data_IF_996008504186
#
_entry.id   IF_996008504186
#
_cell.length_a   1.000
_cell.length_b   1.000
_cell.length_c   1.000
_cell.angle_alpha   90.00
_cell.angle_beta   90.00
_cell.angle_gamma   90.00
#
_symmetry.space_group_name_H-M   'P 1'
#
loop_
_entity.id
_entity.type
_entity.pdbx_description
1 polymer ?
#
# COMPACT_ATOMS: atom_id res chain seq x y z
N UNK A 1 -2.72 -34.62 1.22
CA UNK A 1 -3.45 -33.69 1.75
C UNK A 1 -2.98 -32.53 0.95
N UNK A 2 -3.67 -31.33 0.66
CA UNK A 2 -3.84 -30.48 -0.25
C UNK A 2 -2.54 -29.43 0.37
N UNK A 3 -1.79 -28.67 -0.56
CA UNK A 3 -0.65 -28.22 -0.47
C UNK A 3 -1.18 -26.90 0.38
N UNK A 4 -0.62 -26.36 1.39
CA UNK A 4 -0.67 -25.00 2.08
C UNK A 4 -0.76 -23.99 0.90
N UNK A 5 -1.57 -22.87 0.93
CA UNK A 5 -1.55 -21.90 0.01
C UNK A 5 -0.70 -20.97 1.09
N UNK A 6 -0.02 -19.90 -0.31
CA UNK A 6 0.69 -18.51 0.51
C UNK A 6 -0.31 -17.77 0.32
N UNK A 7 -0.49 -17.17 1.78
CA UNK A 7 -1.71 -16.24 2.23
C UNK A 7 -0.82 -14.84 2.00
N UNK A 8 -1.71 -13.90 1.53
CA UNK A 8 -1.33 -12.31 1.17
C UNK A 8 -2.79 -11.93 1.48
N UNK A 9 -1.37 -10.90 3.16
CA UNK A 9 -2.49 -10.02 3.26
C UNK A 9 -2.58 -8.45 2.91
N UNK A 10 -3.56 -8.02 2.26
CA UNK A 10 -3.77 -6.73 1.32
C UNK A 10 -3.98 -5.72 2.55
N UNK A 11 -2.87 -4.85 3.10
CA UNK A 11 -3.60 -3.78 4.45
C UNK A 11 -3.65 -2.21 3.49
N UNK A 12 -4.59 -1.98 4.31
CA UNK A 12 -4.68 0.21 3.72
C UNK A 12 -5.94 0.53 3.88
N UNK A 13 -6.03 1.31 3.36
CA UNK A 13 -7.44 2.20 3.29
C UNK A 13 -8.47 1.96 2.19
N UNK A 14 -9.32 2.93 1.50
CA UNK A 14 -9.97 3.27 1.12
C UNK A 14 -9.64 2.50 -0.52
N UNK A 15 -8.46 2.85 -0.61
CA UNK A 15 -7.81 2.18 -2.29
C UNK A 15 -7.44 0.82 -1.83
N UNK A 16 -7.07 0.45 -1.27
CA UNK A 16 -6.85 -1.45 -0.75
C UNK A 16 -8.09 -1.66 -0.54
N UNK A 17 -9.09 -1.40 0.31
CA UNK A 17 -10.69 -1.64 0.23
C UNK A 17 -11.77 -1.94 -1.45
N UNK A 18 -10.98 -0.66 -2.25
CA UNK A 18 -11.78 -0.71 -3.44
C UNK A 18 -12.99 0.20 -3.42
N UNK A 19 -12.76 1.40 -2.44
CA UNK A 19 -14.09 2.17 -2.48
C UNK A 19 -14.08 3.23 -3.63
N UNK A 20 -15.79 3.24 -4.34
CA UNK A 20 -16.35 3.75 -5.56
C UNK A 20 -15.88 2.80 -6.61
N UNK A 21 -15.18 1.42 -6.21
CA UNK A 21 -15.59 0.72 -7.46
C UNK A 21 -16.48 0.08 -7.99
N UNK A 22 -17.10 -0.23 -9.11
CA UNK A 22 -18.26 -0.95 -9.14
C UNK A 22 -17.98 -2.65 -9.23
N UNK A 23 -19.16 -3.46 -8.96
CA UNK A 23 -18.34 -4.59 -8.63
C UNK A 23 -17.27 -4.98 -7.71
N UNK A 24 -16.83 -4.14 -6.37
CA UNK A 24 -15.99 -4.42 -5.88
C UNK A 24 -15.17 -5.39 -5.70
N UNK A 25 -16.22 -6.37 -5.32
CA UNK A 25 -15.83 -7.86 -4.60
C UNK A 25 -14.81 -8.68 -5.74
N UNK A 26 -14.65 -8.12 -7.14
CA UNK A 26 -14.31 -8.71 -8.17
C UNK A 26 -13.37 -7.59 -8.76
N UNK A 27 -13.31 -5.98 -8.89
CA UNK A 27 -12.79 -5.05 -9.48
C UNK A 27 -11.50 -4.46 -8.43
N UNK A 28 -11.24 -4.88 -7.13
CA UNK A 28 -10.52 -3.76 -5.93
C UNK A 28 -9.11 -4.60 -6.54
N UNK A 29 -7.84 -3.95 -6.18
CA UNK A 29 -6.89 -4.38 -6.38
C UNK A 29 -6.82 -5.81 -5.84
N UNK A 30 -6.80 -6.00 -4.83
CA UNK A 30 -6.41 -7.64 -4.12
C UNK A 30 -7.22 -8.15 -4.79
N UNK A 31 -8.74 -8.53 -5.27
CA UNK A 31 -9.44 -9.72 -5.83
C UNK A 31 -8.54 -9.82 -7.39
N UNK A 32 -8.40 -8.30 -7.88
CA UNK A 32 -7.69 -8.53 -9.15
C UNK A 32 -5.87 -9.07 -8.98
N UNK A 33 -5.81 -8.87 -8.10
CA UNK A 33 -4.16 -9.98 -7.98
C UNK A 33 -5.01 -11.03 -7.54
N UNK A 34 -5.41 -11.46 -6.50
CA UNK A 34 -5.87 -12.84 -6.74
C UNK A 34 -6.16 -13.70 -8.13
N UNK A 35 -6.75 -13.19 -8.69
CA UNK A 35 -6.83 -13.67 -10.20
C UNK A 35 -5.78 -13.61 -11.09
N UNK A 36 -4.69 -12.89 -10.81
CA UNK A 36 -3.05 -13.41 -11.69
C UNK A 36 -2.48 -14.14 -10.75
N UNK A 37 -2.53 -14.20 -9.34
CA UNK A 37 -1.60 -15.00 -8.74
C UNK A 37 -2.15 -16.75 -9.13
N UNK A 38 -3.51 -16.88 -8.52
CA UNK A 38 -4.32 -18.48 -8.99
C UNK A 38 -4.28 -18.95 -7.59
N UNK A 39 -4.27 -20.48 -7.95
CA UNK A 39 -5.13 -21.48 -6.69
C UNK A 39 -3.83 -21.54 -5.91
N UNK A 40 -2.49 -21.08 -6.14
CA UNK A 40 -1.44 -21.48 -5.32
C UNK A 40 -1.98 -19.99 -3.99
N UNK A 41 -2.32 -19.13 -4.38
CA UNK A 41 -2.30 -18.04 -2.98
C UNK A 41 -4.01 -17.80 -2.56
N UNK A 42 -3.67 -16.88 -1.75
CA UNK A 42 -5.09 -16.75 -0.72
C UNK A 42 -4.95 -15.29 -0.31
N UNK A 43 -5.61 -14.60 -1.48
CA UNK A 43 -5.34 -13.12 -0.87
C UNK A 43 -6.62 -12.47 -0.59
N UNK A 44 -6.38 -11.97 0.78
CA UNK A 44 -7.21 -11.11 2.04
C UNK A 44 -7.43 -9.76 1.89
N UNK A 45 -8.60 -9.01 1.46
CA UNK A 45 -8.33 -7.68 1.01
C UNK A 45 -8.85 -7.16 3.12
N UNK A 46 -8.30 -6.55 3.39
CA UNK A 46 -8.14 -5.77 5.14
C UNK A 46 -8.06 -4.13 4.79
N UNK A 47 -8.48 -3.70 3.90
CA UNK A 47 -8.69 -2.10 3.18
C UNK A 47 -10.05 -2.01 4.34
N UNK A 48 -9.53 -0.79 4.75
CA UNK A 48 -10.67 0.16 5.38
C UNK A 48 -10.73 1.51 5.26
N UNK A 49 -11.71 1.80 4.95
CA UNK A 49 -11.83 3.13 4.08
C UNK A 49 -11.94 4.09 5.55
N UNK A 50 -10.65 5.68 5.00
CA UNK A 50 -10.73 6.36 6.52
C UNK A 50 -9.21 6.36 7.11
N UNK A 51 -9.29 5.00 6.83
CA UNK A 51 -8.12 4.30 7.92
C UNK A 51 -6.88 5.44 7.86
N UNK A 52 -6.13 5.63 8.82
CA UNK A 52 -4.69 6.60 9.34
C UNK A 52 -3.77 5.68 9.15
N UNK A 53 -2.92 5.85 9.51
CA UNK A 53 -1.79 4.86 9.58
C UNK A 53 -1.29 5.57 11.19
N UNK A 54 -1.46 6.96 11.00
CA UNK A 54 -1.01 7.28 12.71
C UNK A 54 -1.96 7.43 13.42
N UNK A 55 -1.46 6.08 14.82
CA UNK A 55 -2.27 5.99 16.13
C UNK A 55 -3.04 6.93 16.67
N UNK A 56 -2.56 8.53 16.82
CA UNK A 56 -3.64 9.06 17.10
C UNK A 56 -3.69 10.24 16.24
N UNK A 57 -4.57 9.34 14.77
CA UNK A 57 -5.28 9.84 13.78
C UNK A 57 -6.69 9.80 14.38
N UNK A 58 -7.59 10.40 13.54
CA UNK A 58 -8.52 10.43 13.40
C UNK A 58 -9.76 8.95 13.49
N UNK A 59 -8.96 8.09 12.80
CA UNK A 59 -9.30 6.87 12.56
C UNK A 59 -8.25 5.65 12.10
N UNK A 60 -7.51 5.74 13.34
CA UNK A 60 -6.70 4.53 13.21
C UNK A 60 -6.56 3.29 12.76
N UNK A 61 -5.90 2.24 11.86
CA UNK A 61 -6.36 1.74 11.37
C UNK A 61 -5.67 0.49 12.17
N UNK A 62 -5.21 0.77 13.60
CA UNK A 62 -5.17 -0.17 14.72
C UNK A 62 -6.05 -0.55 15.37
N UNK A 63 -7.20 0.41 15.26
CA UNK A 63 -8.07 0.36 16.09
C UNK A 63 -9.68 -0.09 15.18
N UNK A 64 -9.30 -0.38 13.89
CA UNK A 64 -10.39 -1.10 13.20
C UNK A 64 -10.09 -2.57 13.09
N UNK A 65 -11.70 -3.01 13.21
CA UNK A 65 -11.74 -4.39 12.78
C UNK A 65 -10.97 -5.36 12.18
N UNK A 66 -10.73 -4.73 10.53
CA UNK A 66 -9.86 -5.09 9.79
C UNK A 66 -8.41 -5.56 10.23
N UNK A 67 -7.96 -4.81 11.37
CA UNK A 67 -6.68 -4.91 12.05
C UNK A 67 -6.63 -6.25 12.53
N UNK A 68 -7.34 -6.17 12.93
CA UNK A 68 -7.69 -7.12 13.70
C UNK A 68 -7.98 -8.90 12.80
N UNK A 69 -8.42 -8.56 12.11
CA UNK A 69 -8.45 -9.71 11.08
C UNK A 69 -7.60 -9.92 10.37
N UNK A 70 -6.92 -8.67 9.98
CA UNK A 70 -5.08 -9.20 9.71
C UNK A 70 -4.37 -10.21 10.11
N UNK A 71 -4.33 -9.69 11.88
CA UNK A 71 -3.47 -10.18 12.35
C UNK A 71 -3.98 -11.51 12.42
N UNK A 72 -5.46 -11.92 12.46
CA UNK A 72 -5.80 -13.46 12.74
C UNK A 72 -5.32 -14.18 11.72
N UNK A 73 -5.39 -13.34 10.21
CA UNK A 73 -5.29 -14.30 9.23
C UNK A 73 -3.44 -14.54 9.21
N UNK A 74 -2.93 -13.63 9.34
CA UNK A 74 -1.25 -14.06 9.69
C UNK A 74 -0.83 -14.33 8.57
N UNK A 75 -0.84 -13.32 7.80
CA UNK A 75 -0.39 -13.35 5.91
C UNK A 75 0.93 -13.95 5.69
N UNK A 76 1.55 -14.93 5.04
CA UNK A 76 2.83 -15.11 4.46
C UNK A 76 3.12 -13.93 4.09
N UNK A 77 2.67 -12.78 3.12
CA UNK A 77 2.93 -11.89 2.41
C UNK A 77 2.26 -10.91 3.20
N UNK A 78 2.52 -9.46 3.74
CA UNK A 78 2.21 -8.49 4.06
C UNK A 78 2.32 -7.26 3.24
N UNK A 79 1.34 -6.50 2.83
CA UNK A 79 1.50 -5.87 1.25
C UNK A 79 0.67 -4.33 2.17
N UNK A 80 0.99 -3.44 2.39
CA UNK A 80 0.87 -2.36 3.13
C UNK A 80 0.57 -0.35 2.40
N UNK A 81 -0.75 -0.88 2.50
CA UNK A 81 -0.44 1.08 1.16
C UNK A 81 -1.55 1.67 2.71
N UNK A 82 -0.61 2.70 3.04
CA UNK A 82 -1.29 3.37 4.27
C UNK A 82 -0.58 4.68 4.34
N UNK A 83 -1.12 5.93 4.38
CA UNK A 83 -0.81 7.25 4.64
C UNK A 83 -1.29 8.22 4.11
N UNK A 84 -2.38 8.00 3.01
CA UNK A 84 -3.24 8.98 2.41
C UNK A 84 -3.94 9.85 3.03
N UNK A 85 -4.67 9.27 4.26
CA UNK A 85 -5.98 10.25 5.16
C UNK A 85 -5.28 10.99 6.55
N UNK A 86 -3.60 10.26 6.46
CA UNK A 86 -2.80 10.86 7.67
C UNK A 86 -2.34 12.58 7.31
N UNK A 87 -2.68 12.66 5.75
CA UNK A 87 -2.72 14.22 4.75
C UNK A 87 -3.47 15.36 5.13
N UNK A 88 -4.59 14.66 6.18
CA UNK A 88 -5.57 15.21 6.28
C UNK A 88 -4.78 16.01 7.55
N UNK A 89 -5.24 17.68 7.90
CA UNK A 89 -4.93 18.76 8.91
C UNK A 89 -5.37 18.26 10.31
N UNK A 90 -6.27 17.34 10.36
CA UNK A 90 -6.25 16.86 12.12
C UNK A 90 -5.41 16.09 12.19
N UNK A 91 -4.58 14.91 11.30
CA UNK A 91 -3.38 14.31 11.44
C UNK A 91 -2.22 14.69 11.27
N UNK A 92 -1.76 14.92 10.28
CA UNK A 92 -0.64 15.00 9.98
C UNK A 92 0.11 16.41 10.77
N UNK A 93 -0.37 17.68 10.85
CA UNK A 93 0.66 18.56 11.79
C UNK A 93 0.49 18.41 13.41
N UNK A 94 -0.12 17.71 13.96
CA UNK A 94 -0.39 17.46 14.89
C UNK A 94 0.65 16.01 15.48
N UNK A 95 0.75 15.16 14.58
CA UNK A 95 0.98 13.81 14.83
C UNK A 95 2.50 13.33 14.25
N UNK A 96 2.75 13.71 13.34
CA UNK A 96 3.37 13.91 12.08
C UNK A 96 5.08 12.86 12.77
N UNK A 97 5.11 13.68 14.03
CA UNK A 97 6.66 12.97 15.01
C UNK A 97 6.84 11.48 14.85
N UNK A 98 5.43 10.71 14.98
CA UNK A 98 4.75 9.42 15.23
C UNK A 98 4.67 8.85 13.91
N UNK A 99 5.05 9.30 13.00
CA UNK A 99 4.95 8.54 11.77
C UNK A 99 5.69 7.20 11.46
N UNK A 100 6.92 7.52 11.52
CA UNK A 100 7.79 6.56 11.58
C UNK A 100 7.78 5.32 12.47
N UNK A 101 7.34 5.88 13.86
CA UNK A 101 7.17 4.47 15.15
C UNK A 101 5.87 4.02 14.64
N UNK A 102 4.94 4.15 14.40
CA UNK A 102 3.55 3.99 14.49
C UNK A 102 3.51 2.93 13.25
N UNK A 103 4.34 2.93 12.44
CA UNK A 103 4.38 2.56 10.72
C UNK A 103 5.69 1.43 11.10
N UNK A 104 6.40 1.21 11.79
CA UNK A 104 7.34 0.54 12.45
C UNK A 104 6.89 -0.89 13.67
N UNK A 105 6.08 0.04 14.00
CA UNK A 105 5.10 -0.88 14.85
C UNK A 105 3.87 -1.58 14.58
N UNK A 106 3.15 -1.18 13.51
CA UNK A 106 2.31 -1.80 12.44
C UNK A 106 2.95 -3.08 11.92
N UNK A 107 4.45 -2.82 11.30
CA UNK A 107 4.82 -3.99 10.28
C UNK A 107 5.55 -4.93 11.69
N UNK A 108 5.65 -4.16 12.82
CA UNK A 108 6.24 -5.31 14.16
C UNK A 108 5.11 -6.22 14.25
N UNK A 109 3.79 -5.56 14.14
CA UNK A 109 2.83 -6.31 15.16
C UNK A 109 2.03 -7.51 13.87
N UNK A 110 2.48 -7.57 12.35
CA UNK A 110 2.61 -8.77 11.72
C UNK A 110 3.20 -9.78 11.64
N UNK A 111 4.74 -9.14 11.88
CA UNK A 111 5.62 -10.46 12.17
C UNK A 111 5.70 -11.13 13.36
N UNK A 112 5.17 -10.31 14.44
CA UNK A 112 4.70 -11.22 15.44
C UNK A 112 3.65 -12.42 15.31
N UNK A 113 2.57 -12.05 14.52
CA UNK A 113 1.26 -12.75 13.99
C UNK A 113 2.25 -13.74 13.15
N UNK A 114 2.97 -13.27 12.50
CA UNK A 114 3.60 -14.39 11.53
C UNK A 114 5.30 -14.06 11.19
N UNK A 115 6.02 -14.45 12.30
CA UNK A 115 7.58 -14.63 12.21
C UNK A 115 8.19 -15.04 10.96
N UNK A 116 7.17 -15.48 9.73
CA UNK A 116 8.03 -15.60 8.54
C UNK A 116 7.62 -14.72 7.71
N UNK A 117 6.89 -13.96 8.10
CA UNK A 117 5.96 -13.26 7.09
C UNK A 117 7.25 -11.78 6.48
N UNK A 118 6.81 -12.07 5.06
CA UNK A 118 7.49 -11.29 3.63
C UNK A 118 6.58 -9.42 4.15
N UNK A 119 7.49 -8.52 4.19
CA UNK A 119 6.28 -7.39 4.16
C UNK A 119 6.91 -6.48 3.27
N UNK A 120 5.75 -5.81 2.15
CA UNK A 120 6.07 -5.05 1.29
C UNK A 120 5.32 -3.64 1.16
N UNK A 121 6.57 -2.73 1.67
CA UNK A 121 5.40 -1.08 2.18
C UNK A 121 5.79 -0.37 1.03
N UNK A 122 4.08 0.44 0.85
CA UNK A 122 3.94 0.81 -0.79
C UNK A 122 4.09 2.57 -0.47
N UNK A 123 4.92 3.00 -1.59
CA UNK A 123 4.76 4.19 -1.57
C UNK A 123 3.09 4.63 -1.93
N UNK A 124 2.66 5.60 -1.55
CA UNK A 124 1.24 5.81 -2.04
C UNK A 124 0.77 6.20 -3.41
N UNK A 125 -0.24 6.12 -3.42
CA UNK A 125 -0.91 6.30 -4.94
C UNK A 125 -1.14 7.59 -4.90
N UNK A 126 -1.31 8.48 -5.84
CA UNK A 126 -1.37 9.95 -6.31
C UNK A 126 -2.75 10.54 -5.45
N UNK A 127 -2.46 11.36 -5.15
CA UNK A 127 -3.14 12.36 -5.23
C UNK A 127 -3.47 13.31 -6.05
N UNK A 128 -4.58 13.02 -6.83
CA UNK A 128 -4.64 14.69 -8.44
C UNK A 128 -4.61 15.44 -7.89
N UNK A 129 -3.94 16.89 -8.45
CA UNK A 129 -3.79 18.26 -8.22
C UNK A 129 -5.34 18.94 -8.16
N UNK A 130 -6.34 17.98 -8.83
CA UNK A 130 -7.60 18.50 -8.88
C UNK A 130 -8.42 18.34 -7.69
N UNK A 131 -7.61 17.05 -6.70
CA UNK A 131 -8.83 17.13 -4.87
C UNK A 131 -8.62 18.49 -4.45
N UNK A 132 -9.70 18.50 -4.23
CA UNK A 132 -10.05 19.75 -3.15
C UNK A 132 -8.78 19.92 -2.07
N UNK A 133 -8.67 19.14 -1.63
CA UNK A 133 -8.12 18.76 -0.20
C UNK A 133 -6.18 18.90 -0.46
N UNK A 134 -5.60 18.69 -2.26
CA UNK A 134 -4.52 18.47 -2.65
C UNK A 134 -3.99 19.78 -2.57
N UNK A 135 -3.81 20.53 -1.79
CA UNK A 135 -2.97 22.32 -1.58
C UNK A 135 -2.31 22.40 -1.10
N UNK A 136 -1.64 23.60 -1.15
CA UNK A 136 -0.11 23.95 -0.19
C UNK A 136 0.40 22.97 0.55
N UNK A 137 -0.36 23.09 1.81
CA UNK A 137 0.41 22.17 3.07
C UNK A 137 -0.10 20.83 2.97
N UNK A 138 -0.75 20.31 2.37
CA UNK A 138 -1.51 19.01 2.09
C UNK A 138 -0.58 18.07 1.30
N UNK A 139 -0.01 18.81 -0.25
CA UNK A 139 0.74 18.60 -0.90
C UNK A 139 2.34 18.01 -0.61
N UNK A 140 2.58 19.26 0.23
CA UNK A 140 4.01 19.02 1.07
C UNK A 140 3.54 18.01 1.91
N UNK A 141 2.53 17.95 2.72
CA UNK A 141 2.72 16.56 3.86
C UNK A 141 2.61 15.11 3.08
N UNK A 142 2.27 15.12 1.97
CA UNK A 142 2.40 13.74 0.92
C UNK A 142 3.70 13.90 0.67
N UNK A 143 4.56 14.41 0.28
CA UNK A 143 5.46 14.18 -0.09
C UNK A 143 6.54 14.39 0.85
N UNK A 144 6.47 14.48 2.46
CA UNK A 144 7.15 14.21 3.17
C UNK A 144 6.76 12.67 3.61
N UNK A 145 5.71 12.13 3.66
CA UNK A 145 4.81 10.93 4.07
C UNK A 145 5.92 9.99 2.80
N UNK A 146 5.43 10.44 2.00
CA UNK A 146 6.87 9.32 0.44
C UNK A 146 7.98 9.13 0.65
N UNK A 147 8.77 10.20 1.20
CA UNK A 147 9.91 10.39 1.99
C UNK A 147 10.64 9.15 2.99
N UNK A 148 9.42 9.44 4.11
CA UNK A 148 9.40 8.93 5.48
C UNK A 148 9.05 7.12 5.02
N UNK A 149 7.70 7.23 4.06
CA UNK A 149 7.82 5.63 3.53
C UNK A 149 9.11 4.90 3.05
N UNK A 150 9.56 5.20 2.38
CA UNK A 150 10.84 4.98 1.96
C UNK A 150 11.82 4.20 3.16
N UNK A 151 12.08 5.38 4.02
CA UNK A 151 13.06 5.19 5.02
C UNK A 151 12.39 4.09 5.69
N UNK A 152 10.91 4.08 6.14
CA UNK A 152 10.56 3.31 6.81
C UNK A 152 11.03 1.64 6.50
N UNK A 153 10.54 1.53 5.00
CA UNK A 153 11.34 0.32 4.76
C UNK A 153 12.18 0.02 4.50
N UNK A 154 13.52 1.19 4.50
CA UNK A 154 15.08 0.28 4.48
C UNK A 154 14.79 0.09 6.02
N UNK A 155 14.06 0.96 7.53
CA UNK A 155 14.90 0.46 8.24
C UNK A 155 14.06 -0.77 8.96
N UNK A 156 12.81 -1.27 8.23
CA UNK A 156 12.18 -2.71 8.74
C UNK A 156 13.13 -3.48 7.69
N UNK A 157 13.56 -3.22 6.83
CA UNK A 157 14.00 -3.89 6.01
C UNK A 157 13.12 -5.01 5.03
N UNK A 158 11.99 -4.06 4.55
CA UNK A 158 11.03 -4.76 3.94
C UNK A 158 11.01 -4.00 2.73
N UNK A 159 10.18 -4.61 1.67
CA UNK A 159 10.55 -4.28 0.02
C UNK A 159 9.72 -3.31 0.13
N UNK A 160 10.24 -2.00 -1.00
CA UNK A 160 9.30 -1.04 -1.14
C UNK A 160 8.40 -1.35 -2.27
N UNK A 161 7.23 -0.73 -2.39
CA UNK A 161 6.84 -1.21 -4.08
C UNK A 161 6.02 0.42 -4.28
N UNK A 162 5.99 0.98 -5.48
CA UNK A 162 6.10 1.78 -5.78
C UNK A 162 4.62 2.46 -6.98
N UNK A 163 3.41 2.40 -5.68
CA UNK A 163 2.22 2.35 -6.14
C UNK A 163 1.68 3.91 -7.02
N UNK A 164 2.76 5.10 -6.81
CA UNK A 164 2.51 5.96 -6.93
C UNK A 164 2.72 6.29 -8.70
N UNK A 165 3.80 5.85 -9.05
CA UNK A 165 4.52 5.81 -10.27
C UNK A 165 3.41 5.44 -12.07
N UNK A 166 2.87 4.03 -11.10
CA UNK A 166 1.60 3.73 -12.65
C UNK A 166 0.51 4.25 -12.75
N UNK A 167 0.47 5.32 -11.54
CA UNK A 167 -1.29 6.78 -12.06
C UNK A 167 -0.69 7.88 -12.06
N UNK A 168 0.50 7.93 -11.92
CA UNK A 168 0.95 9.59 -11.59
C UNK A 168 0.75 10.54 -12.57
N UNK A 169 0.56 9.77 -13.82
CA UNK A 169 0.01 10.43 -15.05
C UNK A 169 -0.91 10.54 -15.83
N UNK A 170 -1.96 9.53 -15.01
CA UNK A 170 -3.23 8.90 -15.30
C UNK A 170 -4.22 9.53 -14.71
N UNK A 171 -4.96 10.75 -14.69
CA UNK A 171 -5.62 11.27 -13.60
C UNK A 171 -6.92 10.66 -13.89
N UNK A 172 -7.31 10.49 -15.57
CA UNK A 172 -8.32 9.67 -15.89
C UNK A 172 -8.63 8.50 -15.19
N UNK A 173 -8.04 7.52 -14.79
CA UNK A 173 -7.81 6.61 -13.66
C UNK A 173 -8.62 6.90 -12.28
N UNK A 174 -8.46 8.44 -11.77
CA UNK A 174 -9.24 8.64 -10.45
C UNK A 174 -10.12 9.62 -10.46
N UNK A 175 -11.41 8.82 -10.82
CA UNK A 175 -12.43 9.99 -11.17
C UNK A 175 -12.90 11.06 -10.25
N UNK A 176 -12.53 10.73 -8.78
CA UNK A 176 -12.56 11.61 -7.75
C UNK A 176 -11.39 12.67 -6.84
N UNK A 177 -10.35 12.45 -8.10
CA UNK A 177 -8.83 12.91 -8.18
C UNK A 177 -8.42 12.31 -6.81
N UNK A 178 -8.65 10.65 -6.11
CA UNK A 178 -8.10 10.56 -5.55
C UNK A 178 -8.50 8.48 -5.22
N UNK A 179 -9.75 8.37 -5.56
CA UNK A 179 -9.77 6.79 -5.52
C UNK A 179 -9.58 6.49 -6.80
N UNK A 180 -8.60 5.08 -7.23
CA UNK A 180 -8.63 4.24 -8.61
C UNK A 180 -10.08 3.89 -8.99
N UNK A 181 -10.55 4.06 -10.07
CA UNK A 181 -11.64 3.16 -10.42
C UNK A 181 -11.07 1.34 -11.25
N UNK A 182 -11.28 0.50 -11.64
CA UNK A 182 -11.31 -0.57 -11.87
C UNK A 182 -9.91 -1.14 -12.82
N UNK A 183 -9.71 0.35 -13.38
CA UNK A 183 -8.69 -0.08 -14.33
C UNK A 183 -7.42 0.25 -13.43
N UNK A 184 -7.55 1.24 -12.66
CA UNK A 184 -6.40 1.82 -12.11
C UNK A 184 -6.30 0.77 -10.71
N UNK A 185 -6.90 0.39 -10.14
CA UNK A 185 -7.10 -1.05 -9.25
C UNK A 185 -6.16 -1.96 -9.85
N UNK A 186 -6.71 -2.40 -11.68
CA UNK A 186 -5.99 -3.62 -12.01
C UNK A 186 -3.95 -2.77 -12.20
N UNK A 187 -4.17 -1.81 -12.62
CA UNK A 187 -2.44 -1.32 -12.80
C UNK A 187 -1.65 -1.61 -11.08
N UNK A 188 -2.54 -1.33 -9.97
CA UNK A 188 -2.49 -1.40 -8.60
C UNK A 188 -1.63 -3.07 -8.77
N UNK A 189 -2.95 -3.66 -8.94
CA UNK A 189 -2.68 -5.12 -9.05
C UNK A 189 -1.76 -5.94 -9.39
N UNK A 190 -1.54 -5.50 -10.94
CA UNK A 190 -0.04 -5.62 -11.97
C UNK A 190 1.35 -5.24 -11.13
N UNK A 191 1.19 -4.20 -10.86
CA UNK A 191 2.49 -3.76 -9.64
C UNK A 191 2.75 -4.74 -8.54
N UNK A 192 1.98 -4.84 -7.84
CA UNK A 192 1.72 -5.98 -6.64
C UNK A 192 2.26 -6.99 -7.04
N UNK A 193 1.55 -7.75 -8.17
CA UNK A 193 2.26 -9.06 -8.71
C UNK A 193 3.46 -9.03 -8.63
N UNK A 194 4.23 -8.43 -9.93
CA UNK A 194 5.88 -7.90 -10.17
C UNK A 194 6.58 -8.17 -8.87
N UNK A 195 5.68 -7.27 -7.89
CA UNK A 195 6.35 -7.15 -6.72
C UNK A 195 6.92 -8.67 -5.94
N UNK A 196 5.95 -9.32 -6.05
CA UNK A 196 5.67 -10.52 -5.12
C UNK A 196 6.51 -12.06 -5.85
N UNK A 197 6.02 -11.87 -6.88
CA UNK A 197 6.25 -12.92 -8.20
C UNK A 197 7.93 -12.46 -9.08
N UNK A 198 8.37 -11.58 -9.03
CA UNK A 198 9.09 -11.16 -9.97
C UNK A 198 9.05 -11.16 -11.41
N UNK A 199 7.65 -11.53 -11.92
CA UNK A 199 6.69 -11.33 -12.92
C UNK A 199 6.70 -10.46 -13.52
N UNK A 200 7.08 -9.24 -14.81
CA UNK A 200 6.60 -8.02 -14.72
C UNK A 200 6.13 -8.35 -16.16
N UNK A 201 5.37 -9.31 -16.44
CA UNK A 201 5.20 -9.52 -18.05
C UNK A 201 5.87 -8.65 -19.41
N UNK A 202 7.01 -9.38 -19.35
CA UNK A 202 8.16 -8.93 -19.83
C UNK A 202 8.60 -7.64 -20.11
N UNK A 203 8.08 -6.57 -19.43
CA UNK A 203 8.55 -5.56 -19.43
C UNK A 203 9.62 -5.41 -18.57
N UNK A 204 10.88 -5.20 -19.41
CA UNK A 204 12.14 -4.28 -18.78
C UNK A 204 12.32 -3.35 -17.26
N UNK A 205 12.53 -3.94 -16.32
CA UNK A 205 12.42 -2.65 -15.23
C UNK A 205 13.66 -1.68 -15.94
N UNK A 206 13.63 -0.81 -15.35
CA UNK A 206 14.85 0.66 -15.31
C UNK A 206 15.96 -0.34 -14.49
N UNK A 207 16.88 -0.03 -15.17
CA UNK A 207 18.38 -0.86 -13.98
C UNK A 207 18.26 -0.05 -13.16
N UNK A 208 17.76 1.12 -12.81
CA UNK A 208 17.65 1.86 -11.29
C UNK A 208 16.62 1.42 -10.40
N UNK A 209 15.69 0.34 -10.67
CA UNK A 209 15.23 -0.23 -10.03
C UNK A 209 15.50 -1.48 -9.18
N UNK A 210 16.67 -1.99 -10.36
CA UNK A 210 16.89 -3.20 -10.48
C UNK A 210 18.75 -3.25 -9.43
N UNK A 211 18.69 -2.31 -8.97
CA UNK A 211 20.11 -1.95 -8.34
C UNK A 211 19.70 -1.23 -6.52
N UNK A 212 19.00 -0.57 -6.78
CA UNK A 212 18.79 -0.17 -5.63
C UNK A 212 18.09 -0.34 -4.68
N UNK A 213 18.29 -0.43 -6.02
CA UNK A 213 17.66 0.17 -5.68
C UNK A 213 18.25 0.61 -4.89
N UNK A 214 18.26 0.67 -5.74
CA UNK A 214 18.89 1.11 -5.52
C UNK A 214 19.47 1.71 -5.80
N UNK A 215 19.79 2.19 -6.36
CA UNK A 215 20.20 2.34 -6.44
C UNK A 215 20.48 2.85 -6.41
N UNK A 216 20.13 3.02 -6.56
CA UNK A 216 20.85 3.39 -6.80
C UNK A 216 21.07 4.05 -6.23
N UNK A 217 21.48 4.16 -6.65
CA UNK A 217 22.04 4.07 -6.29
C UNK A 217 22.50 4.33 -5.73
N UNK A 218 22.36 3.81 -6.28
CA UNK A 218 23.33 4.64 -5.91
C UNK A 218 24.25 3.89 -6.30
N UNK A 219 23.70 4.39 -6.64
CA UNK A 219 24.58 4.70 -6.77
C UNK A 219 24.84 5.04 -6.79
N UNK A 220 25.09 4.80 -7.26
CA UNK A 220 25.44 5.22 -7.83
C UNK A 220 25.79 5.61 -7.36
#
# INVERSE_FOLDING_TARGET
>A
GQAQRIKVACVGNSVTYGYGIENRETNCYPAQLQQMLGDAYEVANFGHSGATLLNKGYRPYTQQEAYQKALRFAGDYVIIHLGLNDTDPRAWPNYRDDFVRDYLSLIESFRKANPRCKVWVCRMTPISHRHPRFKSGTRDWYWMEQALIEEIARIAGATLVDLQEGLYDRPDLLPDALHPNAEGAGILARTVYGALTGDYGGLQLPAIYSDRMVLQRDQP
#
